data_IF_440613688629
#
_entry.id   IF_440613688629
#
_cell.length_a   1.000
_cell.length_b   1.000
_cell.length_c   1.000
_cell.angle_alpha   90.00
_cell.angle_beta   90.00
_cell.angle_gamma   90.00
#
_symmetry.space_group_name_H-M   'P 1'
#
loop_
_entity.id
_entity.type
_entity.pdbx_description
1 polymer ?
#
# COMPACT_ATOMS: atom_id res chain seq x y z
N UNK A 1 -5.16 -66.54 -20.05
CA UNK A 1 -5.02 -65.20 -21.00
C UNK A 1 -6.19 -64.30 -20.94
N UNK A 2 -5.70 -62.90 -20.50
CA UNK A 2 -6.63 -62.21 -20.61
C UNK A 2 -6.38 -61.55 -21.27
N UNK A 3 -7.52 -60.21 -21.54
CA UNK A 3 -7.64 -59.45 -22.93
C UNK A 3 -7.11 -57.78 -22.31
N UNK A 4 -6.15 -57.14 -22.68
CA UNK A 4 -5.50 -56.06 -22.42
C UNK A 4 -6.64 -55.07 -22.99
N UNK A 5 -7.28 -54.19 -22.36
CA UNK A 5 -8.18 -53.13 -22.54
C UNK A 5 -7.36 -52.09 -21.94
N UNK A 6 -7.12 -51.27 -23.19
CA UNK A 6 -6.94 -49.36 -23.29
C UNK A 6 -8.45 -49.22 -21.98
N UNK A 7 -7.77 -48.55 -21.14
CA UNK A 7 -8.81 -47.39 -20.41
C UNK A 7 -8.46 -46.27 -20.15
N UNK A 8 -9.10 -45.32 -20.17
CA UNK A 8 -9.14 -43.37 -20.20
C UNK A 8 -9.57 -43.43 -18.55
N UNK A 9 -8.48 -43.27 -17.97
CA UNK A 9 -8.24 -42.68 -16.48
C UNK A 9 -8.13 -41.30 -16.41
N UNK A 10 -8.37 -40.70 -15.64
CA UNK A 10 -8.77 -39.14 -14.98
C UNK A 10 -6.82 -39.36 -14.33
N UNK A 11 -5.89 -39.22 -15.09
CA UNK A 11 -4.14 -39.75 -14.28
C UNK A 11 -4.51 -38.65 -12.93
N UNK A 12 -5.00 -37.83 -12.41
CA UNK A 12 -5.62 -37.13 -10.99
C UNK A 12 -6.56 -36.66 -11.08
N UNK A 13 -7.41 -36.88 -9.61
CA UNK A 13 -8.51 -36.80 -9.38
C UNK A 13 -8.58 -35.04 -8.35
N UNK A 14 -8.17 -34.15 -8.56
CA UNK A 14 -8.30 -33.26 -7.70
C UNK A 14 -9.27 -32.72 -7.21
N UNK A 15 -9.33 -32.69 -6.26
CA UNK A 15 -10.64 -32.16 -4.53
C UNK A 15 -10.75 -30.54 -4.13
N UNK A 16 -11.79 -30.04 -3.71
CA UNK A 16 -11.26 -28.71 -3.33
C UNK A 16 -12.54 -28.83 -2.32
N UNK A 17 -12.55 -29.03 -1.42
CA UNK A 17 -13.66 -29.06 -0.21
C UNK A 17 -14.51 -30.61 -0.75
N UNK A 18 -14.09 -31.11 -0.45
CA UNK A 18 -14.54 -32.80 -0.80
C UNK A 18 -15.42 -32.87 -1.95
N UNK A 19 -15.44 -31.94 -2.98
CA UNK A 19 -15.86 -31.80 -4.12
C UNK A 19 -15.00 -32.26 -5.58
N UNK A 20 -15.36 -32.99 -6.31
CA UNK A 20 -14.21 -32.89 -7.54
C UNK A 20 -14.35 -31.80 -8.05
N UNK A 21 -13.44 -31.51 -8.55
CA UNK A 21 -12.65 -29.92 -9.61
C UNK A 21 -12.20 -30.49 -10.76
N UNK A 22 -12.78 -29.62 -11.58
CA UNK A 22 -11.64 -29.75 -12.93
C UNK A 22 -11.29 -28.17 -13.33
N UNK A 23 -9.96 -28.42 -13.32
CA UNK A 23 -9.16 -27.38 -13.03
C UNK A 23 -8.44 -26.97 -14.78
N UNK A 24 -8.72 -26.05 -15.09
CA UNK A 24 -8.51 -25.06 -16.24
C UNK A 24 -7.34 -24.11 -16.08
N UNK A 25 -6.57 -24.23 -16.20
CA UNK A 25 -5.05 -22.82 -15.84
C UNK A 25 -5.39 -22.13 -17.02
N UNK A 26 -4.77 -20.82 -16.94
CA UNK A 26 -4.91 -20.07 -17.77
C UNK A 26 -3.46 -18.86 -17.24
N UNK A 27 -2.33 -19.08 -18.35
CA UNK A 27 -1.11 -18.71 -17.82
C UNK A 27 -1.39 -17.27 -19.22
N UNK A 28 -1.18 -16.19 -18.02
CA UNK A 28 -0.95 -14.60 -18.69
C UNK A 28 0.09 -14.75 -19.77
N UNK A 29 0.24 -13.96 -20.53
CA UNK A 29 0.93 -13.46 -21.71
C UNK A 29 1.68 -12.34 -21.03
N UNK A 30 3.30 -12.17 -21.22
CA UNK A 30 4.14 -11.25 -20.44
C UNK A 30 3.56 -9.81 -20.71
N UNK A 31 3.37 -9.09 -19.15
CA UNK A 31 2.52 -7.71 -19.58
C UNK A 31 1.16 -7.61 -19.52
N UNK A 32 0.56 -8.51 -19.55
CA UNK A 32 -1.21 -8.59 -19.22
C UNK A 32 -1.38 -9.10 -17.72
N UNK A 33 -2.29 -7.87 -17.27
CA UNK A 33 -2.33 -8.17 -15.71
C UNK A 33 -3.77 -8.71 -15.40
N UNK A 34 -2.96 -9.81 -14.21
CA UNK A 34 -3.53 -10.82 -13.61
C UNK A 34 -5.55 -10.70 -13.63
N UNK A 35 -5.89 -9.02 -12.99
CA UNK A 35 -6.96 -8.73 -12.85
C UNK A 35 -7.62 -8.68 -14.16
N UNK A 36 -7.30 -8.24 -15.01
CA UNK A 36 -8.01 -8.21 -16.66
C UNK A 36 -8.19 -9.63 -17.13
N UNK A 37 -7.62 -10.86 -17.08
CA UNK A 37 -7.41 -12.03 -17.26
C UNK A 37 -8.82 -12.41 -16.30
N UNK A 38 -8.90 -11.92 -15.11
CA UNK A 38 -9.62 -12.73 -14.74
C UNK A 38 -11.26 -11.98 -14.49
N UNK A 39 -11.34 -10.65 -15.16
CA UNK A 39 -12.70 -10.05 -15.54
C UNK A 39 -12.69 -10.30 -17.14
N UNK A 40 -11.74 -10.94 -18.02
CA UNK A 40 -12.29 -11.31 -19.08
C UNK A 40 -12.94 -12.92 -18.94
N UNK A 41 -12.22 -13.78 -18.30
CA UNK A 41 -12.68 -15.16 -17.92
C UNK A 41 -14.21 -14.97 -17.05
N UNK A 42 -14.44 -13.87 -16.11
CA UNK A 42 -15.99 -14.07 -15.65
C UNK A 42 -16.48 -13.63 -16.95
N UNK A 43 -16.63 -12.86 -17.35
CA UNK A 43 -17.05 -12.60 -18.60
C UNK A 43 -17.42 -13.55 -20.01
N UNK A 44 -16.28 -14.73 -19.69
CA UNK A 44 -16.74 -15.79 -20.15
C UNK A 44 -17.90 -16.95 -19.78
N UNK A 45 -17.29 -16.79 -18.53
CA UNK A 45 -18.57 -17.80 -17.62
C UNK A 45 -19.95 -16.78 -17.69
N UNK A 46 -19.72 -16.08 -17.61
CA UNK A 46 -21.15 -15.53 -17.48
C UNK A 46 -21.74 -15.62 -18.39
N UNK A 47 -21.78 -15.67 -19.69
CA UNK A 47 -22.08 -15.80 -21.16
C UNK A 47 -22.18 -17.66 -21.89
N UNK A 48 -22.14 -18.26 -20.75
CA UNK A 48 -22.50 -19.87 -20.43
C UNK A 48 -23.57 -19.86 -20.37
N UNK A 49 -24.32 -20.19 -21.59
CA UNK A 49 -25.63 -20.26 -21.66
C UNK A 49 -25.83 -22.22 -21.06
N UNK A 50 -24.98 -23.09 -21.16
CA UNK A 50 -25.30 -24.26 -21.16
C UNK A 50 -24.23 -24.63 -19.84
N UNK A 51 -24.61 -24.37 -18.58
CA UNK A 51 -23.75 -25.02 -17.35
C UNK A 51 -24.79 -25.86 -16.50
N UNK A 52 -24.65 -26.92 -16.40
CA UNK A 52 -25.51 -27.93 -15.74
C UNK A 52 -25.55 -27.58 -14.58
N UNK A 53 -26.47 -27.92 -13.79
CA UNK A 53 -27.11 -26.88 -12.43
C UNK A 53 -25.93 -27.47 -11.48
N UNK A 54 -25.94 -28.86 -11.64
CA UNK A 54 -24.55 -29.09 -10.84
C UNK A 54 -23.33 -29.03 -10.47
N UNK A 55 -22.95 -28.03 -11.54
CA UNK A 55 -21.24 -27.71 -12.14
C UNK A 55 -21.54 -26.14 -11.73
N UNK A 56 -20.46 -25.51 -10.55
CA UNK A 56 -20.21 -24.26 -10.22
C UNK A 56 -19.38 -23.96 -10.45
N UNK A 57 -19.05 -23.08 -11.36
CA UNK A 57 -17.65 -22.22 -12.18
C UNK A 57 -17.30 -21.06 -11.47
N UNK A 58 -15.94 -21.01 -10.85
CA UNK A 58 -15.83 -20.04 -10.20
C UNK A 58 -13.76 -19.66 -10.84
N UNK A 59 -13.63 -18.50 -10.36
CA UNK A 59 -12.28 -17.89 -10.70
C UNK A 59 -11.26 -18.37 -9.37
N UNK A 60 -10.41 -19.41 -9.32
CA UNK A 60 -9.66 -19.36 -7.92
C UNK A 60 -7.97 -19.26 -8.24
N UNK A 61 -7.70 -19.86 -7.63
CA UNK A 61 -5.87 -19.71 -7.50
C UNK A 61 -5.41 -18.24 -7.32
N UNK A 62 -4.10 -17.82 -7.82
CA UNK A 62 -3.68 -16.44 -7.59
C UNK A 62 -4.47 -15.43 -7.74
N UNK A 63 -5.40 -15.60 -8.41
CA UNK A 63 -6.42 -14.16 -8.48
C UNK A 63 -7.36 -14.17 -6.80
N UNK A 64 -7.85 -15.79 -6.47
CA UNK A 64 -8.76 -15.72 -5.17
C UNK A 64 -7.51 -15.42 -4.12
N UNK A 65 -6.67 -15.91 -3.90
CA UNK A 65 -5.21 -15.24 -2.78
C UNK A 65 -4.85 -14.05 -3.00
N UNK A 66 -5.36 -12.89 -4.17
CA UNK A 66 -4.54 -11.99 -4.19
C UNK A 66 -5.50 -11.47 -3.27
N UNK A 67 -7.05 -11.78 -4.13
CA UNK A 67 -8.33 -10.66 -3.69
C UNK A 67 -8.45 -10.58 -2.17
N UNK A 68 -8.79 -11.92 -1.54
CA UNK A 68 -8.15 -12.26 0.04
C UNK A 68 -7.31 -11.44 0.74
N UNK A 69 -5.97 -11.64 0.11
CA UNK A 69 -4.53 -10.38 0.36
C UNK A 69 -4.85 -9.39 0.35
N UNK A 70 -5.59 -8.96 -0.10
CA UNK A 70 -5.82 -7.46 -0.22
C UNK A 70 -6.84 -6.75 0.65
N UNK A 71 -7.93 -7.65 0.74
CA UNK A 71 -9.20 -7.55 1.30
C UNK A 71 -8.90 -7.64 3.04
N UNK A 72 -7.18 -8.41 3.43
CA UNK A 72 -6.40 -8.53 4.91
C UNK A 72 -5.58 -7.21 4.49
N UNK A 73 -4.94 -6.65 3.96
CA UNK A 73 -4.18 -5.58 3.73
C UNK A 73 -5.15 -4.32 4.09
N UNK A 74 -6.26 -4.25 3.21
CA UNK A 74 -6.61 -2.63 4.06
C UNK A 74 -7.63 -3.19 5.26
N UNK A 75 -7.77 -4.39 6.08
CA UNK A 75 -7.71 -4.46 7.41
C UNK A 75 -6.65 -4.02 8.20
N UNK A 76 -5.55 -4.58 7.95
CA UNK A 76 -4.38 -4.28 8.38
C UNK A 76 -3.51 -2.57 8.21
N UNK A 77 -4.66 -1.88 7.16
CA UNK A 77 -4.28 -0.65 6.84
C UNK A 77 -5.11 0.31 7.88
N UNK A 78 -6.45 0.30 8.22
CA UNK A 78 -7.19 0.48 8.88
C UNK A 78 -6.52 0.03 10.48
N UNK A 79 -6.35 -0.78 10.53
CA UNK A 79 -5.86 -1.16 12.50
C UNK A 79 -4.10 -0.44 12.37
N UNK A 80 -3.78 -0.13 11.67
CA UNK A 80 -2.21 0.45 11.51
C UNK A 80 -2.25 2.09 11.61
N UNK A 81 -3.85 2.35 11.41
CA UNK A 81 -3.83 3.92 11.12
C UNK A 81 -4.50 4.06 12.59
N UNK A 82 -5.20 3.15 13.02
CA UNK A 82 -5.66 3.65 13.98
C UNK A 82 -4.91 3.62 15.36
N UNK A 83 -3.66 2.22 15.64
CA UNK A 83 -3.16 2.40 15.93
C UNK A 83 -1.90 3.66 16.59
N UNK A 84 -1.56 4.02 15.37
CA UNK A 84 -0.56 4.91 14.95
C UNK A 84 -1.23 6.37 15.54
N UNK A 85 -2.55 6.53 15.22
CA UNK A 85 -3.68 7.69 15.94
C UNK A 85 -3.40 7.64 17.30
N UNK A 86 -3.86 6.17 18.30
CA UNK A 86 -3.84 5.99 19.77
C UNK A 86 -2.76 6.76 20.06
N UNK A 87 -1.44 5.87 19.80
CA UNK A 87 -0.16 6.24 20.02
C UNK A 87 0.04 7.83 19.88
N UNK A 88 -0.15 8.08 18.94
CA UNK A 88 -0.23 9.62 18.72
C UNK A 88 -0.70 10.76 20.11
N UNK A 89 -1.73 10.16 20.21
CA UNK A 89 -2.75 10.89 20.85
C UNK A 89 -2.59 11.09 22.30
N UNK A 90 -2.05 9.82 22.59
CA UNK A 90 -1.16 9.05 24.18
C UNK A 90 0.16 10.24 24.13
N UNK A 91 1.03 10.15 23.07
CA UNK A 91 2.42 10.94 23.34
C UNK A 91 2.30 12.82 23.08
N UNK A 92 0.90 13.20 22.30
CA UNK A 92 0.56 14.63 22.40
C UNK A 92 -0.08 15.11 23.30
N UNK A 93 -0.93 14.29 24.46
CA UNK A 93 -2.39 14.44 24.97
C UNK A 93 -3.20 15.46 24.48
N UNK A 94 -3.40 15.04 23.34
CA UNK A 94 -4.24 15.83 22.06
C UNK A 94 -4.74 14.96 21.23
N UNK A 95 -5.91 15.18 21.36
CA UNK A 95 -6.75 14.11 19.76
C UNK A 95 -6.45 15.17 18.39
N UNK A 96 -6.05 16.14 19.01
CA UNK A 96 -6.11 17.76 17.35
C UNK A 96 -4.77 17.50 16.84
N UNK A 97 -3.97 17.07 17.37
CA UNK A 97 -2.51 16.60 16.82
C UNK A 97 -1.91 15.53 15.83
N UNK A 98 -2.71 14.50 16.33
CA UNK A 98 -2.79 13.41 15.23
C UNK A 98 -3.02 13.48 13.87
N UNK A 99 -4.42 14.27 14.25
CA UNK A 99 -5.32 14.68 12.94
C UNK A 99 -4.81 15.16 12.41
N UNK A 100 -3.72 16.00 12.59
CA UNK A 100 -3.19 16.92 11.64
C UNK A 100 -2.10 16.46 11.03
N UNK A 101 -0.87 15.45 11.75
CA UNK A 101 0.14 14.36 11.13
C UNK A 101 -1.03 13.65 10.21
N UNK A 102 -1.88 12.98 10.36
CA UNK A 102 -2.63 11.94 9.72
C UNK A 102 -3.22 12.48 8.14
N UNK A 103 -3.42 13.55 8.35
CA UNK A 103 -3.97 14.34 6.83
C UNK A 103 -2.75 14.57 5.96
N UNK A 104 -1.59 14.27 6.13
CA UNK A 104 0.14 14.21 5.35
C UNK A 104 -0.21 12.32 4.50
N UNK A 105 -1.21 11.65 5.57
CA UNK A 105 -0.99 10.27 4.35
C UNK A 105 -1.95 10.21 3.68
N UNK A 106 -2.88 10.77 2.87
CA UNK A 106 -3.39 10.62 1.54
C UNK A 106 -2.38 11.18 0.73
N UNK A 107 -1.78 11.95 0.50
CA UNK A 107 -0.73 12.36 0.10
C UNK A 107 0.21 11.67 -0.21
N UNK A 108 0.83 10.96 0.75
CA UNK A 108 1.51 9.96 0.17
C UNK A 108 1.46 8.64 0.02
N UNK A 109 0.00 8.26 -0.28
CA UNK A 109 -0.56 7.31 -1.33
C UNK A 109 -0.95 7.77 -2.29
N UNK A 110 -1.04 9.23 -2.49
CA UNK A 110 -0.96 9.98 -4.03
C UNK A 110 0.34 9.67 -4.60
N UNK A 111 1.20 9.74 -3.70
CA UNK A 111 2.68 9.87 -4.71
C UNK A 111 2.92 8.32 -4.35
N UNK A 112 2.70 7.23 -3.87
CA UNK A 112 2.17 5.84 -4.45
C UNK A 112 2.41 5.44 -5.63
N UNK A 113 0.62 6.09 -6.03
CA UNK A 113 0.23 5.60 -7.21
C UNK A 113 0.79 6.45 -8.34
N UNK A 114 1.37 7.53 -8.16
CA UNK A 114 2.00 8.54 -9.06
C UNK A 114 3.09 7.44 -9.62
N UNK A 115 3.96 7.04 -8.71
CA UNK A 115 5.30 6.61 -8.96
C UNK A 115 4.74 5.08 -9.93
N UNK A 116 4.17 4.26 -9.24
CA UNK A 116 3.44 3.15 -10.06
C UNK A 116 2.59 3.23 -11.43
N UNK A 117 1.95 4.46 -11.40
CA UNK A 117 1.66 4.42 -12.98
C UNK A 117 2.80 5.29 -13.85
N UNK A 118 3.81 6.16 -12.99
CA UNK A 118 4.70 6.60 -14.24
C UNK A 118 5.71 5.40 -14.73
N UNK A 119 6.32 4.27 -13.61
CA UNK A 119 7.00 3.15 -13.97
C UNK A 119 6.17 2.29 -14.32
N UNK A 120 4.83 2.15 -14.88
CA UNK A 120 4.08 1.20 -15.90
C UNK A 120 4.21 0.13 -14.79
N UNK A 121 3.97 0.00 -13.51
CA UNK A 121 4.07 -1.45 -12.17
C UNK A 121 3.02 -1.08 -11.73
N UNK A 122 2.76 -2.27 -11.72
CA UNK A 122 1.55 -2.99 -11.93
C UNK A 122 0.68 -2.58 -9.74
N UNK A 123 -0.08 -2.55 -9.29
CA UNK A 123 -0.27 -3.05 -7.77
C UNK A 123 -0.85 -3.97 -7.46
N UNK A 124 0.84 -4.55 -7.07
CA UNK A 124 1.01 -5.85 -6.28
C UNK A 124 0.79 -5.71 -5.13
N UNK A 125 0.29 -7.13 -4.42
CA UNK A 125 0.12 -6.89 -2.60
C UNK A 125 1.44 -6.38 -1.91
N UNK A 126 2.53 -6.55 -2.62
CA UNK A 126 4.27 -6.47 -2.06
C UNK A 126 4.03 -4.71 -2.32
N UNK A 127 3.55 -4.36 -3.41
CA UNK A 127 3.54 -2.05 -3.40
C UNK A 127 2.29 -2.37 -2.17
N UNK A 128 1.11 -2.58 -1.83
CA UNK A 128 0.61 -1.98 -0.71
C UNK A 128 1.05 -2.47 0.08
N UNK A 129 2.15 -3.68 0.41
CA UNK A 129 2.33 -3.51 2.16
C UNK A 129 3.52 -2.58 2.04
N UNK A 130 4.49 -2.04 0.96
CA UNK A 130 5.18 -0.70 1.09
C UNK A 130 4.51 0.32 1.08
N UNK A 131 2.98 0.40 0.91
CA UNK A 131 2.06 1.77 1.08
C UNK A 131 1.88 1.81 2.48
N UNK A 132 1.68 0.34 2.91
CA UNK A 132 1.25 0.62 4.40
C UNK A 132 2.44 0.68 5.63
N UNK A 133 3.81 0.16 5.21
CA UNK A 133 4.85 0.65 6.01
C UNK A 133 5.42 2.29 5.87
N UNK A 134 4.98 2.67 4.54
CA UNK A 134 5.09 4.28 4.26
C UNK A 134 4.13 4.95 5.15
N UNK A 135 3.34 4.32 6.17
CA UNK A 135 2.15 5.43 6.41
C UNK A 135 3.46 5.66 7.99
N UNK A 136 4.00 4.80 8.47
CA UNK A 136 4.72 4.83 9.71
C UNK A 136 6.09 5.75 9.35
N UNK A 137 6.95 5.76 8.37
CA UNK A 137 7.62 6.45 7.97
C UNK A 137 7.29 7.81 7.79
N UNK A 138 5.88 8.20 7.14
CA UNK A 138 5.45 9.48 6.93
C UNK A 138 5.19 10.40 8.40
N UNK A 139 4.32 9.23 9.22
CA UNK A 139 3.76 9.84 10.00
C UNK A 139 4.90 10.65 10.98
N UNK A 140 6.40 9.89 11.22
CA UNK A 140 7.41 10.13 12.31
C UNK A 140 7.75 11.66 11.87
N UNK A 141 7.82 11.93 10.23
CA UNK A 141 8.22 13.35 9.96
C UNK A 141 7.44 14.22 10.41
N UNK A 142 5.86 13.98 11.03
CA UNK A 142 5.12 15.04 11.19
C UNK A 142 4.96 15.11 12.63
N UNK A 143 5.17 14.19 13.44
CA UNK A 143 5.42 13.95 14.84
C UNK A 143 7.03 15.04 14.91
N UNK A 144 7.61 14.81 14.27
CA UNK A 144 9.11 15.77 14.82
C UNK A 144 8.88 17.11 14.37
N UNK A 145 7.69 17.61 13.32
CA UNK A 145 7.72 18.70 13.14
C UNK A 145 6.79 19.49 14.47
N UNK A 146 5.89 18.95 14.45
CA UNK A 146 5.02 19.19 15.26
C UNK A 146 5.18 19.48 16.26
N UNK A 147 6.04 18.37 17.28
CA UNK A 147 6.89 18.21 18.89
C UNK A 147 7.51 19.56 18.82
N UNK A 148 8.54 20.01 18.06
CA UNK A 148 9.03 21.44 17.73
C UNK A 148 8.81 22.45 17.50
N UNK A 149 7.33 22.54 16.71
CA UNK A 149 6.79 23.19 16.88
C UNK A 149 6.05 23.92 18.81
N UNK A 150 5.30 22.53 18.91
CA UNK A 150 4.64 23.15 20.27
C UNK A 150 6.00 23.51 21.40
N UNK A 151 6.50 23.19 21.34
CA UNK A 151 8.20 23.50 21.72
C UNK A 151 8.15 24.76 22.03
N UNK A 152 8.69 25.37 20.96
CA UNK A 152 8.96 26.57 20.86
C UNK A 152 7.52 27.32 20.92
N UNK A 153 6.61 27.31 21.08
CA UNK A 153 5.01 27.52 21.24
C UNK A 153 5.57 27.90 23.25
N UNK A 154 5.75 26.95 23.78
CA UNK A 154 6.16 26.58 25.28
C UNK A 154 6.84 27.69 25.67
N UNK A 155 7.94 28.19 24.54
CA UNK A 155 8.70 29.05 25.08
C UNK A 155 8.41 30.67 24.60
N UNK A 156 7.15 30.95 24.69
CA UNK A 156 6.40 31.98 24.63
C UNK A 156 6.45 32.50 23.05
N UNK A 157 6.79 31.64 22.19
CA UNK A 157 6.91 32.04 20.49
C UNK A 157 5.84 32.53 19.59
N UNK A 158 5.83 33.79 19.21
CA UNK A 158 4.47 33.82 18.64
C UNK A 158 4.39 32.54 17.77
N UNK A 159 2.74 32.29 17.74
CA UNK A 159 2.80 30.90 16.58
C UNK A 159 3.18 31.37 15.06
N UNK A 160 3.29 32.12 14.15
CA UNK A 160 3.83 32.26 13.00
C UNK A 160 5.53 31.95 12.74
N UNK A 161 6.38 32.67 14.04
CA UNK A 161 7.44 32.55 13.83
C UNK A 161 7.75 30.82 14.21
N UNK A 162 7.04 30.87 15.55
CA UNK A 162 7.33 29.06 16.48
C UNK A 162 7.47 28.31 14.93
N UNK A 163 6.35 28.15 13.93
CA UNK A 163 5.96 27.57 12.55
C UNK A 163 7.34 27.49 11.58
N UNK A 164 7.78 29.05 11.21
CA UNK A 164 9.02 29.38 10.66
C UNK A 164 9.87 28.97 11.12
N UNK A 165 10.26 29.13 12.76
CA UNK A 165 11.30 28.34 12.80
C UNK A 165 11.58 27.13 13.13
N UNK A 166 10.56 26.17 12.98
CA UNK A 166 10.62 24.76 13.56
C UNK A 166 10.73 24.45 11.84
N UNK A 167 9.94 24.78 11.02
CA UNK A 167 10.42 24.26 9.62
C UNK A 167 11.94 24.90 9.23
N UNK A 168 12.29 25.53 9.44
CA UNK A 168 13.79 26.16 9.43
C UNK A 168 14.70 24.81 9.53
N UNK A 169 14.41 24.64 11.24
CA UNK A 169 15.57 23.64 12.26
C UNK A 169 14.94 22.03 11.67
N UNK A 170 14.17 22.11 11.26
CA UNK A 170 13.48 20.60 11.14
C UNK A 170 13.72 20.24 9.49
N UNK A 171 14.05 20.82 8.54
CA UNK A 171 14.10 21.03 7.47
C UNK A 171 15.52 19.99 7.13
N UNK A 172 16.60 20.14 7.30
CA UNK A 172 17.66 19.55 7.04
C UNK A 172 17.50 18.15 7.77
N UNK A 173 17.10 17.87 8.95
CA UNK A 173 16.73 16.23 9.09
C UNK A 173 15.72 15.86 8.78
N UNK A 174 14.73 16.15 8.44
CA UNK A 174 13.65 15.40 7.46
C UNK A 174 13.81 15.03 6.05
N UNK A 175 14.84 16.21 5.46
CA UNK A 175 15.36 15.37 4.08
C UNK A 175 16.56 14.48 4.27
N UNK A 176 17.47 14.71 4.94
CA UNK A 176 18.09 13.73 5.29
C UNK A 176 18.09 12.35 5.42
N UNK A 177 16.44 12.20 6.59
CA UNK A 177 16.35 10.55 6.73
C UNK A 177 15.27 10.25 5.67
N UNK A 178 14.69 11.31 4.48
CA UNK A 178 13.92 10.92 3.41
C UNK A 178 14.59 10.58 2.38
N UNK A 179 15.94 11.41 2.35
CA UNK A 179 17.01 11.51 1.12
C UNK A 179 17.88 9.48 1.70
N UNK A 180 17.57 9.66 2.74
CA UNK A 180 18.63 7.99 3.36
C UNK A 180 17.35 7.18 2.82
N UNK A 181 16.40 7.39 3.00
CA UNK A 181 14.98 5.90 3.33
C UNK A 181 15.04 5.56 1.81
N UNK A 182 14.78 6.96 0.56
CA UNK A 182 14.76 6.47 -0.58
C UNK A 182 16.12 6.14 -1.79
N UNK A 183 17.41 6.58 -1.02
CA UNK A 183 18.44 5.59 -1.69
C UNK A 183 19.10 4.22 -1.09
N UNK A 184 18.26 4.31 0.32
CA UNK A 184 18.15 2.65 0.49
C UNK A 184 17.24 1.40 -0.36
N UNK A 185 16.11 2.26 -0.89
CA UNK A 185 15.28 1.80 -1.40
C UNK A 185 15.35 1.49 -3.03
N UNK A 186 16.31 2.25 -3.36
CA UNK A 186 17.13 2.52 -5.10
C UNK A 186 17.14 1.62 -5.60
N UNK A 187 18.05 0.33 -4.55
CA UNK A 187 18.48 -0.53 -5.22
C UNK A 187 17.34 -2.01 -5.59
N UNK A 188 16.30 -1.49 -4.57
CA UNK A 188 15.35 -2.59 -5.02
C UNK A 188 14.56 -2.11 -5.64
N UNK A 189 14.19 -0.76 -6.42
CA UNK A 189 13.37 -0.12 -7.35
C UNK A 189 13.96 -0.21 -8.66
N UNK A 190 15.32 -0.57 -8.71
CA UNK A 190 15.80 -0.66 -10.25
C UNK A 190 16.35 -2.27 -10.62
N UNK A 191 16.20 -2.92 -9.61
CA UNK A 191 16.72 -4.44 -9.64
C UNK A 191 15.93 -4.80 -10.63
N UNK A 192 16.65 -6.17 -11.35
CA UNK A 192 16.02 -6.52 -13.19
C UNK A 192 16.55 -8.02 -12.49
N UNK A 193 17.18 -8.83 -11.71
CA UNK A 193 17.23 -9.96 -11.38
C UNK A 193 16.23 -10.96 -11.16
N UNK A 194 16.19 -12.43 -11.30
CA UNK A 194 15.22 -13.51 -11.17
C UNK A 194 14.66 -12.94 -9.55
N UNK A 195 13.48 -12.94 -9.48
CA UNK A 195 12.31 -12.62 -8.60
C UNK A 195 12.31 -10.84 -8.11
N UNK A 196 13.11 -10.16 -8.61
CA UNK A 196 12.77 -8.79 -8.64
C UNK A 196 11.62 -7.97 -9.09
N UNK A 197 10.99 -9.26 -9.78
CA UNK A 197 9.58 -8.10 -10.13
C UNK A 197 8.63 -8.20 -8.69
N UNK A 198 8.82 -9.00 -7.94
CA UNK A 198 8.39 -9.33 -6.51
C UNK A 198 8.36 -8.10 -5.49
N UNK A 199 9.78 -7.57 -5.42
CA UNK A 199 10.15 -6.60 -4.87
C UNK A 199 9.80 -5.19 -5.07
N UNK A 200 10.48 -5.09 -6.79
CA UNK A 200 10.73 -3.97 -7.44
C UNK A 200 9.39 -2.93 -7.05
N UNK A 201 8.18 -3.75 -7.17
CA UNK A 201 6.56 -2.39 -6.70
C UNK A 201 6.83 -1.88 -5.34
N UNK A 202 7.34 -2.60 -4.46
CA UNK A 202 7.68 -2.17 -3.32
C UNK A 202 8.08 -0.94 -3.13
N UNK A 203 9.68 -1.22 -3.72
CA UNK A 203 10.62 -0.10 -3.46
C UNK A 203 10.19 1.02 -4.37
N UNK A 204 9.80 1.40 -5.45
CA UNK A 204 8.86 2.08 -6.26
C UNK A 204 7.93 3.02 -5.52
N UNK A 205 7.10 2.22 -5.42
CA UNK A 205 5.98 2.56 -3.86
C UNK A 205 6.64 3.49 -3.01
N UNK A 206 7.56 2.78 -1.97
CA UNK A 206 8.05 3.75 -1.00
C UNK A 206 8.68 5.41 -1.49
N UNK A 207 9.68 5.31 -2.56
CA UNK A 207 10.28 6.19 -3.37
C UNK A 207 9.06 7.11 -3.46
N UNK A 208 8.35 7.01 -4.05
CA UNK A 208 7.63 7.68 -5.01
C UNK A 208 6.47 8.31 -4.02
N UNK A 209 5.90 7.77 -2.50
CA UNK A 209 5.22 7.97 -1.36
C UNK A 209 5.77 9.13 -0.23
N UNK A 210 6.94 8.57 -0.65
CA UNK A 210 8.44 9.48 0.42
C UNK A 210 8.83 10.82 -0.22
N UNK A 211 8.93 10.92 -1.53
CA UNK A 211 9.43 12.02 -2.23
C UNK A 211 7.76 13.27 -1.85
N UNK A 212 6.61 12.60 -2.57
CA UNK A 212 5.83 13.29 -2.73
C UNK A 212 5.18 13.75 -1.09
N UNK A 213 5.14 12.69 -0.15
CA UNK A 213 4.80 13.01 1.08
C UNK A 213 5.69 14.08 1.48
N UNK A 214 6.91 14.16 1.92
CA UNK A 214 8.15 14.95 2.42
C UNK A 214 7.95 16.38 1.93
N UNK A 215 7.36 16.43 0.55
CA UNK A 215 7.30 18.01 0.26
C UNK A 215 5.89 18.12 0.81
N UNK A 216 5.07 17.78 0.77
CA UNK A 216 3.96 18.02 0.97
C UNK A 216 3.68 18.06 2.87
N UNK A 217 4.24 17.30 3.58
CA UNK A 217 3.82 17.02 5.03
C UNK A 217 5.17 18.54 5.47
N UNK A 218 5.91 19.33 4.69
CA UNK A 218 6.65 20.83 5.09
C UNK A 218 5.79 21.68 4.75
N UNK A 219 4.72 21.85 3.83
CA UNK A 219 3.59 22.54 3.30
C UNK A 219 2.24 22.67 4.65
N UNK A 220 1.82 21.74 4.00
CA UNK A 220 0.26 21.56 4.71
C UNK A 220 0.76 20.93 6.43
N UNK A 221 0.90 20.53 6.94
CA UNK A 221 0.90 20.18 8.01
C UNK A 221 1.51 21.42 9.08
N UNK A 222 2.30 22.41 8.84
CA UNK A 222 2.19 23.35 9.33
C UNK A 222 1.06 24.54 9.32
N UNK A 223 0.84 24.20 7.94
CA UNK A 223 -0.47 25.17 7.26
C UNK A 223 -2.05 24.95 8.03
N UNK A 224 -1.88 23.36 7.67
CA UNK A 224 -3.15 23.16 9.00
C UNK A 224 -3.06 23.56 10.18
N UNK A 225 -1.81 23.43 10.76
CA UNK A 225 -1.38 23.46 12.54
C UNK A 225 -1.62 24.93 12.85
N UNK A 226 -1.29 26.47 11.89
CA UNK A 226 -1.59 27.34 12.16
C UNK A 226 -2.91 27.43 11.68
N UNK A 227 -3.73 27.49 10.91
CA UNK A 227 -5.54 27.08 11.21
C UNK A 227 -6.46 26.90 12.26
N UNK A 228 -5.77 25.40 13.17
CA UNK A 228 -6.60 24.95 13.99
C UNK A 228 -5.99 25.47 15.10
N UNK A 229 -4.97 26.12 15.37
CA UNK A 229 -4.58 26.91 16.64
C UNK A 229 -4.83 28.19 17.16
N UNK A 230 -5.21 29.05 15.41
CA UNK A 230 -6.15 30.35 15.34
C UNK A 230 -7.39 30.24 15.73
N UNK A 231 -8.50 29.10 15.99
CA UNK A 231 -9.67 29.07 16.27
C UNK A 231 -10.06 28.59 18.28
N UNK A 232 -8.84 28.65 18.62
CA UNK A 232 -8.73 28.67 20.32
C UNK A 232 -8.27 30.09 21.07
#
# INVERSE_FOLDING_TARGET
LGEIKEYFSPPNIERKSKQRILKVSITPAAGVALGDIAQASQQIIDNLEDVPQDVSLYIGGNYEDQQESFSSLIWLLLLSLMLVYIVMAAQFESFKMPFIIMLAIPFAFTGVILALLLTNTTLSIVAALGAIMLVGIVTKNGIVLIDFINLMRERGIRLYDAIAQACRSRLRPVLMTSLTTILGMVPMAISAGEGSETWRPMGIAVIGGMVFSTIITMIIVPAVYAAMDKSG
#
